data_IF_547115080762
#
_entry.id   IF_547115080762
#
_cell.length_a   1.000
_cell.length_b   1.000
_cell.length_c   1.000
_cell.angle_alpha   90.00
_cell.angle_beta   90.00
_cell.angle_gamma   90.00
#
_symmetry.space_group_name_H-M   'P 1'
#
loop_
_entity.id
_entity.type
_entity.pdbx_description
1 polymer ?
#
# COMPACT_ATOMS: atom_id res chain seq x y z
N UNK A 1 -32.86 -30.48 -29.04
CA UNK A 1 -32.35 -30.23 -27.24
C UNK A 1 -33.21 -28.77 -27.83
N UNK A 2 -34.25 -28.58 -27.33
CA UNK A 2 -35.18 -27.52 -26.61
C UNK A 2 -34.46 -26.26 -26.08
N UNK A 3 -34.16 -25.05 -27.22
CA UNK A 3 -33.97 -23.90 -26.98
C UNK A 3 -34.99 -22.89 -26.07
N UNK A 4 -34.53 -23.31 -24.57
CA UNK A 4 -35.35 -22.00 -23.83
C UNK A 4 -35.64 -20.61 -23.75
N UNK A 5 -36.69 -20.20 -24.45
CA UNK A 5 -36.71 -19.22 -24.76
C UNK A 5 -36.28 -18.39 -23.38
N UNK A 6 -35.21 -17.63 -22.91
CA UNK A 6 -35.12 -17.02 -21.97
C UNK A 6 -35.44 -15.15 -21.95
N UNK A 7 -37.02 -15.49 -21.53
CA UNK A 7 -37.85 -13.81 -21.82
C UNK A 7 -36.95 -13.02 -20.83
N UNK A 8 -36.69 -11.71 -21.24
CA UNK A 8 -36.02 -10.94 -20.42
C UNK A 8 -37.01 -10.15 -19.62
N UNK A 9 -37.07 -10.81 -18.67
CA UNK A 9 -38.28 -10.16 -17.16
C UNK A 9 -37.70 -8.83 -16.54
N UNK A 10 -38.13 -8.04 -16.90
CA UNK A 10 -38.25 -6.52 -15.54
C UNK A 10 -37.73 -6.65 -14.48
N UNK A 11 -36.51 -6.36 -13.91
CA UNK A 11 -36.37 -6.21 -12.45
C UNK A 11 -37.11 -5.71 -11.53
N UNK A 12 -38.58 -6.11 -10.64
CA UNK A 12 -39.49 -5.24 -10.67
C UNK A 12 -39.21 -5.41 -8.57
N UNK A 13 -37.97 -5.97 -8.26
CA UNK A 13 -37.38 -5.62 -6.41
C UNK A 13 -37.01 -4.21 -6.37
N UNK A 14 -36.62 -4.32 -5.01
CA UNK A 14 -36.60 -2.53 -4.37
C UNK A 14 -35.03 -2.51 -5.13
N UNK A 15 -34.86 -0.97 -5.52
CA UNK A 15 -34.12 -0.32 -5.83
C UNK A 15 -33.06 -0.57 -4.40
N UNK A 16 -31.73 -1.10 -4.49
CA UNK A 16 -30.62 -0.75 -3.36
C UNK A 16 -29.86 0.02 -3.67
N UNK A 17 -29.87 1.32 -3.06
CA UNK A 17 -28.80 2.70 -3.40
C UNK A 17 -27.71 2.88 -2.91
N UNK A 18 -26.57 3.18 -2.72
CA UNK A 18 -25.79 3.13 -2.01
C UNK A 18 -25.08 2.52 -1.04
N UNK A 19 -25.03 1.11 -1.85
CA UNK A 19 -24.38 -0.39 -1.21
C UNK A 19 -23.17 -0.40 -2.92
N UNK A 20 -23.48 0.30 -4.20
CA UNK A 20 -22.64 -0.04 -4.96
C UNK A 20 -20.96 -0.31 -5.26
N UNK A 21 -20.84 0.43 -3.96
CA UNK A 21 -19.19 0.49 -3.81
C UNK A 21 -18.66 -0.93 -2.88
N UNK A 22 -19.24 -1.64 -2.32
CA UNK A 22 -18.59 -2.69 -1.56
C UNK A 22 -18.72 -4.20 -2.72
N UNK A 23 -19.90 -3.79 -3.24
CA UNK A 23 -19.49 -4.29 -4.94
C UNK A 23 -18.74 -4.81 -5.55
N UNK A 24 -18.16 -3.09 -6.06
CA UNK A 24 -16.91 -2.83 -6.95
C UNK A 24 -15.77 -3.70 -5.98
N UNK A 25 -15.65 -3.35 -4.76
CA UNK A 25 -14.76 -3.64 -3.67
C UNK A 25 -14.56 -5.24 -3.72
N UNK A 26 -15.89 -6.28 -3.50
CA UNK A 26 -15.49 -7.63 -3.20
C UNK A 26 -15.29 -8.15 -4.95
N UNK A 27 -15.59 -7.58 -5.99
CA UNK A 27 -15.38 -8.06 -7.11
C UNK A 27 -13.64 -7.52 -7.50
N UNK A 28 -13.13 -6.38 -7.32
CA UNK A 28 -12.10 -6.03 -7.74
C UNK A 28 -11.41 -6.95 -6.97
N UNK A 29 -11.14 -7.10 -5.42
CA UNK A 29 -10.64 -8.49 -4.28
C UNK A 29 -10.53 -9.55 -5.26
N UNK A 30 -12.03 -10.22 -5.10
CA UNK A 30 -12.19 -11.23 -5.49
C UNK A 30 -11.76 -11.67 -7.12
N UNK A 31 -11.62 -11.15 -7.75
CA UNK A 31 -11.00 -11.49 -9.06
C UNK A 31 -9.65 -11.43 -8.96
N UNK A 32 -8.81 -10.01 -8.51
CA UNK A 32 -7.31 -10.77 -8.05
C UNK A 32 -7.11 -11.64 -7.21
N UNK A 33 -7.85 -12.09 -6.41
CA UNK A 33 -6.96 -13.34 -5.39
C UNK A 33 -7.98 -14.67 -6.21
N UNK A 34 -8.22 -14.47 -7.59
CA UNK A 34 -8.91 -15.83 -8.31
C UNK A 34 -7.71 -16.33 -9.35
N UNK A 35 -6.87 -15.50 -9.48
CA UNK A 35 -5.78 -15.22 -10.42
C UNK A 35 -4.75 -15.95 -9.69
N UNK A 36 -4.33 -17.75 -10.62
CA UNK A 36 -2.97 -18.21 -9.82
C UNK A 36 -1.74 -17.32 -9.50
N UNK A 37 -1.11 -16.12 -10.56
CA UNK A 37 -0.37 -15.47 -10.42
C UNK A 37 -0.27 -14.60 -9.06
N UNK A 38 -1.40 -13.72 -8.69
CA UNK A 38 -1.22 -13.12 -7.86
C UNK A 38 -1.20 -14.18 -6.34
N UNK A 39 -1.94 -15.17 -6.83
CA UNK A 39 -0.79 -16.48 -4.95
C UNK A 39 -0.03 -16.44 -5.16
N UNK A 40 1.01 -16.97 -6.23
CA UNK A 40 2.36 -17.14 -6.55
C UNK A 40 3.03 -15.83 -6.50
N UNK A 41 2.55 -14.81 -6.34
CA UNK A 41 3.41 -13.02 -6.07
C UNK A 41 2.57 -13.01 -4.73
N UNK A 42 1.65 -13.17 -4.19
CA UNK A 42 1.64 -13.38 -2.37
C UNK A 42 2.71 -14.14 -1.62
N UNK A 43 2.64 -15.37 -2.03
CA UNK A 43 3.47 -16.53 -1.34
C UNK A 43 4.90 -16.16 -1.52
N UNK A 44 5.39 -15.61 -2.89
CA UNK A 44 6.18 -15.05 -2.60
C UNK A 44 6.76 -13.22 -1.79
N UNK A 45 5.85 -12.68 -2.01
CA UNK A 45 6.09 -11.61 -1.24
C UNK A 45 5.84 -11.64 0.39
N UNK A 46 5.38 -13.11 1.06
CA UNK A 46 5.24 -12.98 2.19
C UNK A 46 6.68 -13.79 2.34
N UNK A 47 7.22 -14.20 1.71
CA UNK A 47 8.78 -14.99 2.08
C UNK A 47 9.63 -13.45 3.12
N UNK A 48 9.98 -12.85 2.90
CA UNK A 48 10.74 -11.32 3.41
C UNK A 48 9.82 -10.89 5.11
N UNK A 49 8.21 -11.42 4.91
CA UNK A 49 7.62 -10.95 6.31
C UNK A 49 7.79 -12.34 7.26
N UNK A 50 8.14 -13.65 6.51
CA UNK A 50 8.20 -14.55 7.04
C UNK A 50 9.41 -14.86 8.06
N UNK A 51 10.98 -14.32 7.46
CA UNK A 51 11.87 -14.17 7.78
C UNK A 51 12.32 -13.52 8.89
N UNK A 52 11.40 -11.60 8.74
CA UNK A 52 11.37 -10.69 9.62
C UNK A 52 10.75 -11.28 11.36
N UNK A 53 9.51 -12.05 10.81
CA UNK A 53 9.21 -12.73 12.12
C UNK A 53 9.61 -13.32 13.00
N UNK A 54 10.67 -14.92 12.18
CA UNK A 54 12.00 -15.68 12.65
C UNK A 54 12.37 -14.48 13.32
N UNK A 55 13.22 -13.52 12.86
CA UNK A 55 14.67 -12.72 13.16
C UNK A 55 13.95 -12.04 14.52
N UNK A 56 12.75 -11.79 14.73
CA UNK A 56 11.98 -11.11 16.11
C UNK A 56 12.11 -11.96 16.66
N UNK A 57 11.32 -13.44 16.62
CA UNK A 57 11.48 -14.57 17.79
C UNK A 57 12.84 -15.16 18.14
N UNK A 58 14.08 -14.95 17.07
CA UNK A 58 15.05 -15.04 17.26
C UNK A 58 15.86 -14.12 18.51
N UNK A 59 15.98 -12.79 17.91
CA UNK A 59 16.31 -12.13 18.89
C UNK A 59 15.39 -11.55 20.22
N UNK A 60 14.18 -12.61 20.73
CA UNK A 60 13.47 -12.41 21.58
C UNK A 60 14.07 -13.77 22.78
N UNK A 61 14.37 -15.02 21.77
CA UNK A 61 14.69 -16.23 22.56
C UNK A 61 16.69 -15.59 23.00
N UNK A 62 17.03 -14.63 22.06
CA UNK A 62 18.36 -14.62 22.65
C UNK A 62 18.55 -13.37 23.70
N UNK A 63 17.56 -12.52 24.04
CA UNK A 63 17.38 -11.76 25.04
C UNK A 63 16.99 -12.27 26.29
N UNK A 64 16.10 -13.72 26.25
CA UNK A 64 16.60 -14.07 27.58
C UNK A 64 17.57 -14.90 27.65
N UNK A 65 18.05 -15.61 26.67
CA UNK A 65 19.43 -16.33 27.49
C UNK A 65 20.92 -15.80 27.48
N UNK A 66 21.00 -14.88 26.78
CA UNK A 66 21.95 -14.01 26.57
C UNK A 66 22.17 -12.54 26.67
N UNK A 67 22.79 -12.03 27.82
CA UNK A 67 23.18 -10.70 28.28
C UNK A 67 24.25 -9.86 27.42
N UNK A 68 24.97 -10.33 26.81
CA UNK A 68 25.43 -9.66 26.03
C UNK A 68 24.91 -9.59 24.74
N UNK A 69 23.98 -10.14 23.92
CA UNK A 69 23.03 -9.59 23.05
C UNK A 69 21.58 -8.64 23.27
N UNK A 70 21.60 -8.53 24.45
CA UNK A 70 20.86 -7.04 25.42
C UNK A 70 21.87 -6.18 25.27
N UNK A 71 23.11 -5.69 25.14
CA UNK A 71 23.82 -4.62 25.42
C UNK A 71 23.96 -4.52 23.72
N UNK A 72 24.43 -5.43 23.02
CA UNK A 72 24.23 -5.09 21.53
C UNK A 72 23.18 -4.56 20.38
N UNK A 73 22.00 -5.21 21.34
CA UNK A 73 20.86 -4.83 20.11
C UNK A 73 20.07 -3.41 21.20
N UNK A 74 20.78 -3.07 22.15
CA UNK A 74 19.67 -2.11 22.79
C UNK A 74 18.66 -2.93 23.45
N UNK A 75 17.94 -2.20 24.79
CA UNK A 75 16.79 -2.41 25.26
C UNK A 75 15.48 -3.17 24.51
N UNK A 76 15.28 -2.27 23.59
CA UNK A 76 14.36 -2.29 22.75
C UNK A 76 14.35 -3.30 21.56
N UNK A 77 14.93 -4.05 21.57
CA UNK A 77 16.00 -4.91 20.51
C UNK A 77 16.23 -4.66 18.77
N UNK A 78 15.91 -4.59 17.82
CA UNK A 78 16.00 -4.29 16.44
C UNK A 78 15.17 -2.94 16.58
N UNK A 79 14.77 -2.51 17.57
CA UNK A 79 14.21 -1.13 17.70
C UNK A 79 13.90 0.00 16.21
N UNK A 80 14.24 1.60 16.49
CA UNK A 80 13.67 2.31 15.28
C UNK A 80 14.00 1.43 13.93
N UNK A 81 15.61 1.22 14.02
CA UNK A 81 15.99 0.23 12.51
C UNK A 81 15.09 -0.52 11.98
N UNK A 82 14.64 -1.93 12.66
CA UNK A 82 14.18 -3.06 12.43
C UNK A 82 12.35 -2.55 11.91
N UNK A 83 12.06 -1.57 12.47
CA UNK A 83 10.64 -1.02 11.97
C UNK A 83 10.79 -0.12 10.65
N UNK A 84 11.91 0.73 10.72
CA UNK A 84 11.89 1.34 9.15
C UNK A 84 12.63 -0.03 8.09
N UNK A 85 12.99 -1.16 8.35
CA UNK A 85 13.31 -2.33 7.06
C UNK A 85 12.55 -2.52 6.73
N UNK A 86 11.79 -2.77 7.76
CA UNK A 86 10.26 -3.80 7.55
C UNK A 86 9.41 -2.99 6.65
N UNK A 87 9.03 -1.38 7.12
CA UNK A 87 8.15 -0.59 6.07
C UNK A 87 8.79 -0.23 5.31
N UNK A 88 10.13 -0.67 4.68
CA UNK A 88 10.68 -0.64 3.50
C UNK A 88 10.67 -1.90 2.49
N UNK A 89 10.47 -2.67 3.07
CA UNK A 89 10.65 -4.02 2.71
C UNK A 89 8.87 -4.44 2.16
N UNK A 90 8.10 -3.77 3.12
CA UNK A 90 6.58 -3.66 2.99
C UNK A 90 5.89 -2.58 1.56
N UNK A 91 7.11 -1.60 1.73
CA UNK A 91 6.89 -0.57 0.16
C UNK A 91 6.99 -1.18 -0.89
N UNK A 92 7.97 -1.97 -0.98
CA UNK A 92 9.04 -2.74 -2.53
C UNK A 92 7.95 -3.83 -2.38
N UNK A 93 7.56 -4.70 -1.36
CA UNK A 93 6.33 -5.56 -1.55
C UNK A 93 4.84 -5.06 -1.99
N UNK A 94 4.23 -4.11 -1.58
CA UNK A 94 2.98 -2.91 -2.20
C UNK A 94 3.34 -2.86 -3.63
N UNK A 95 4.83 -1.99 -4.01
CA UNK A 95 4.91 -1.91 -4.90
C UNK A 95 5.02 -2.82 -6.44
N UNK A 96 5.52 -3.75 -5.75
CA UNK A 96 5.53 -4.87 -6.90
C UNK A 96 4.37 -5.63 -7.04
N UNK A 97 3.10 -5.98 -5.50
CA UNK A 97 2.16 -6.78 -5.91
C UNK A 97 1.08 -5.45 -6.92
N UNK A 98 1.08 -4.56 -6.43
CA UNK A 98 0.20 -3.27 -7.16
C UNK A 98 0.52 -2.92 -8.70
N UNK A 99 1.71 -3.23 -9.08
CA UNK A 99 2.35 -3.33 -10.63
C UNK A 99 1.79 -4.55 -11.13
N UNK A 100 1.80 -5.27 -10.74
CA UNK A 100 1.55 -7.14 -11.32
C UNK A 100 -0.33 -6.76 -11.93
N UNK A 101 -0.69 -6.62 -10.24
CA UNK A 101 -2.53 -6.19 -10.13
C UNK A 101 -3.08 -4.81 -10.16
N UNK A 102 -2.53 -3.86 -9.86
CA UNK A 102 -3.14 -2.62 -9.62
C UNK A 102 -3.23 -1.83 -11.03
N UNK A 103 -2.09 -1.95 -11.64
CA UNK A 103 -2.26 -1.22 -13.34
C UNK A 103 -3.43 -1.54 -13.81
N UNK A 104 -3.87 -2.28 -13.80
CA UNK A 104 -5.16 -2.92 -15.09
C UNK A 104 -6.33 -2.63 -14.43
N UNK A 105 -6.81 -2.29 -13.05
CA UNK A 105 -7.51 -2.03 -12.83
C UNK A 105 -9.11 -0.54 -12.87
N UNK A 106 -8.12 0.42 -13.77
CA UNK A 106 -9.33 1.46 -14.25
C UNK A 106 -8.78 1.02 -15.76
N UNK A 107 -8.08 1.11 -16.26
CA UNK A 107 -7.42 1.09 -17.23
C UNK A 107 -8.02 -0.46 -18.58
N UNK A 108 -7.63 -1.47 -17.87
CA UNK A 108 -9.59 -2.26 -18.56
C UNK A 108 -10.50 -1.99 -18.75
N UNK A 109 -11.63 -1.32 -17.47
CA UNK A 109 -12.64 -0.84 -18.09
C UNK A 109 -12.47 0.59 -19.08
N UNK A 110 -11.88 1.59 -19.22
CA UNK A 110 -11.66 2.32 -20.21
C UNK A 110 -11.23 1.61 -21.41
N UNK A 111 -10.83 0.48 -21.66
CA UNK A 111 -10.25 -0.42 -22.94
C UNK A 111 -11.59 -0.88 -23.54
N UNK A 112 -12.17 -1.40 -22.62
CA UNK A 112 -13.39 -2.01 -22.85
C UNK A 112 -14.82 -1.35 -22.65
N UNK A 113 -14.52 -0.37 -22.28
CA UNK A 113 -15.86 1.05 -22.34
C UNK A 113 -16.81 0.01 -21.03
N UNK A 114 -16.54 -0.36 -20.25
CA UNK A 114 -17.29 -0.83 -18.82
C UNK A 114 -18.02 0.01 -18.31
N UNK A 115 -17.51 1.46 -18.20
CA UNK A 115 -18.33 2.34 -17.42
C UNK A 115 -19.91 2.76 -18.45
N UNK A 116 -20.56 2.41 -19.13
CA UNK A 116 -21.93 2.44 -19.55
C UNK A 116 -22.35 0.92 -19.39
N UNK A 117 -21.75 -0.08 -19.24
CA UNK A 117 -22.76 -0.94 -18.22
C UNK A 117 -22.80 -0.61 -17.18
N UNK A 118 -21.69 -0.24 -16.05
CA UNK A 118 -21.90 0.58 -14.79
C UNK A 118 -22.39 1.39 -14.54
N UNK A 119 -23.11 2.40 -15.05
CA UNK A 119 -23.35 3.68 -15.38
C UNK A 119 -24.97 3.24 -15.84
N UNK A 120 -25.47 2.46 -16.85
CA UNK A 120 -26.66 2.21 -16.70
C UNK A 120 -27.43 1.83 -15.54
N UNK A 121 -27.00 1.44 -14.61
CA UNK A 121 -27.74 0.96 -13.55
C UNK A 121 -27.23 2.33 -12.55
N UNK A 122 -28.32 2.19 -11.48
CA UNK A 122 -28.05 3.34 -10.32
C UNK A 122 -27.16 3.07 -9.51
N UNK A 123 -25.82 3.58 -9.74
CA UNK A 123 -24.37 3.38 -9.50
C UNK A 123 -23.81 4.77 -9.38
N UNK A 124 -23.55 5.36 -8.07
CA UNK A 124 -22.86 6.66 -8.39
C UNK A 124 -21.19 6.88 -8.57
N UNK A 125 -20.52 7.76 -8.78
CA UNK A 125 -19.56 7.49 -9.53
C UNK A 125 -18.23 7.33 -8.43
N UNK A 126 -18.59 8.24 -7.40
CA UNK A 126 -17.24 7.77 -6.00
C UNK A 126 -18.14 6.98 -5.59
N UNK A 127 -19.17 5.96 -5.93
CA UNK A 127 -19.39 4.67 -5.34
C UNK A 127 -18.57 3.77 -6.00
N UNK A 128 -18.26 3.47 -6.99
CA UNK A 128 -17.35 3.14 -8.47
C UNK A 128 -15.75 3.33 -7.89
N UNK A 129 -15.43 5.09 -7.53
CA UNK A 129 -13.96 4.85 -7.01
C UNK A 129 -13.89 4.47 -5.84
N UNK A 130 -14.49 4.78 -5.11
CA UNK A 130 -14.52 3.63 -3.62
C UNK A 130 -14.42 2.77 -3.51
N UNK A 131 -15.22 2.18 -4.41
CA UNK A 131 -15.07 0.51 -4.31
C UNK A 131 -13.57 0.02 -5.12
N UNK A 132 -13.15 0.67 -6.23
CA UNK A 132 -11.98 0.40 -6.83
C UNK A 132 -10.91 0.73 -5.49
N UNK A 133 -10.99 1.54 -5.28
CA UNK A 133 -9.73 1.91 -4.18
C UNK A 133 -9.83 0.99 -3.13
N UNK A 134 -10.94 0.35 -2.13
CA UNK A 134 -11.11 -0.34 -1.15
C UNK A 134 -10.57 -1.93 -1.38
N UNK A 135 -11.15 -2.12 -2.94
CA UNK A 135 -10.73 -3.73 -3.48
C UNK A 135 -9.23 -3.77 -3.52
N UNK A 136 -8.43 -2.71 -4.27
CA UNK A 136 -6.84 -2.86 -4.37
C UNK A 136 -6.38 -2.64 -2.58
N UNK A 137 -7.16 -1.52 -1.91
CA UNK A 137 -6.57 -1.45 -0.50
C UNK A 137 -6.71 -2.77 0.11
N UNK A 138 -7.86 -3.69 0.13
CA UNK A 138 -7.77 -4.79 0.79
C UNK A 138 -6.56 -5.69 0.43
N UNK A 139 -6.40 -5.52 -1.31
CA UNK A 139 -5.11 -6.67 -1.28
C UNK A 139 -3.90 -6.02 -0.82
N UNK A 140 -3.48 -4.78 -1.30
CA UNK A 140 -1.81 -4.59 -0.99
C UNK A 140 -2.13 -4.54 0.95
N UNK A 141 -2.94 -4.43 1.41
CA UNK A 141 -3.34 -4.74 2.99
C UNK A 141 -2.71 -6.09 3.36
N UNK A 142 -3.10 -7.04 3.08
CA UNK A 142 -2.23 -8.37 2.57
C UNK A 142 -0.97 -8.75 2.53
N UNK A 143 -0.25 -7.34 2.39
CA UNK A 143 1.23 -7.31 2.20
C UNK A 143 1.79 -6.20 3.17
N UNK A 144 1.42 -5.83 3.37
CA UNK A 144 1.59 -4.62 4.20
C UNK A 144 1.11 -4.37 5.75
N UNK A 145 -0.20 -3.99 5.94
CA UNK A 145 -0.96 -3.54 7.57
C UNK A 145 -1.05 -4.90 7.85
N UNK A 146 -1.52 -6.38 6.75
CA UNK A 146 -1.05 -7.90 7.76
C UNK A 146 0.09 -7.96 8.31
N UNK A 147 1.38 -7.83 7.78
CA UNK A 147 2.47 -7.89 8.26
C UNK A 147 2.80 -7.29 9.60
N UNK A 148 2.27 -6.25 9.54
CA UNK A 148 2.91 -4.90 10.01
C UNK A 148 1.85 -5.58 11.52
N UNK A 149 0.77 -5.84 11.51
CA UNK A 149 -0.18 -6.43 12.51
C UNK A 149 0.27 -7.75 13.40
N UNK A 150 1.10 -8.63 12.54
CA UNK A 150 1.59 -9.72 13.00
C UNK A 150 2.35 -9.38 13.91
N UNK A 151 3.41 -8.56 13.33
CA UNK A 151 4.80 -8.07 13.56
C UNK A 151 4.65 -7.63 15.15
N UNK A 152 3.74 -6.26 15.00
CA UNK A 152 3.26 -5.40 16.13
C UNK A 152 2.82 -5.91 17.41
N UNK A 153 1.74 -7.22 17.28
CA UNK A 153 1.47 -8.16 17.87
C UNK A 153 2.05 -9.13 18.65
N UNK A 154 2.88 -9.63 17.81
CA UNK A 154 4.07 -10.34 18.20
C UNK A 154 5.22 -9.63 19.09
N UNK A 155 5.79 -8.70 19.05
CA UNK A 155 6.51 -7.32 19.55
C UNK A 155 5.53 -7.63 21.04
N UNK A 156 4.18 -6.61 20.65
CA UNK A 156 3.07 -6.29 21.94
C UNK A 156 3.27 -7.82 23.02
N UNK A 157 3.17 -8.90 22.72
CA UNK A 157 2.56 -9.81 23.44
C UNK A 157 3.87 -10.09 24.10
N UNK A 158 5.41 -10.06 23.36
CA UNK A 158 6.45 -10.26 24.40
C UNK A 158 7.36 -9.36 25.02
N UNK A 159 6.95 -7.83 24.85
CA UNK A 159 7.17 -7.07 25.74
C UNK A 159 6.17 -6.49 26.97
N UNK A 160 5.17 -7.00 26.19
CA UNK A 160 4.05 -7.00 27.27
C UNK A 160 4.12 -6.57 28.87
N UNK A 161 5.11 -7.55 29.51
CA UNK A 161 5.76 -7.82 30.67
C UNK A 161 6.99 -7.15 31.08
N UNK A 162 7.45 -6.21 30.09
CA UNK A 162 9.40 -5.80 30.46
C UNK A 162 8.71 -4.46 30.34
N UNK A 163 10.05 -3.53 31.37
CA UNK A 163 9.76 -2.56 31.32
C UNK A 163 9.57 -1.23 30.05
N UNK A 164 10.02 -2.03 29.02
CA UNK A 164 9.71 -1.24 27.29
C UNK A 164 8.39 -1.19 26.80
N UNK A 165 7.64 -2.17 27.50
CA UNK A 165 5.75 -2.67 26.83
C UNK A 165 5.93 -0.68 26.41
N UNK A 166 6.01 0.52 26.54
CA UNK A 166 5.54 1.36 26.07
C UNK A 166 6.31 1.51 24.81
N UNK A 167 7.38 1.30 24.75
CA UNK A 167 8.35 1.84 23.89
C UNK A 167 7.45 0.57 22.41
N UNK A 168 7.64 -0.70 23.20
CA UNK A 168 7.38 -1.58 21.76
C UNK A 168 5.91 -1.42 21.23
N UNK A 169 5.11 -0.82 22.27
CA UNK A 169 3.80 -0.29 22.14
C UNK A 169 3.71 0.70 20.87
N UNK A 170 4.26 1.63 21.22
CA UNK A 170 4.24 2.71 20.28
C UNK A 170 5.21 2.43 18.74
N UNK A 171 6.32 1.52 18.89
CA UNK A 171 6.52 1.35 17.69
C UNK A 171 5.66 0.31 16.65
N UNK A 172 5.11 -0.50 17.55
CA UNK A 172 4.45 -1.06 16.64
C UNK A 172 3.17 -0.24 16.23
N UNK A 173 2.51 0.88 17.13
CA UNK A 173 1.42 1.44 16.84
C UNK A 173 2.06 2.22 15.44
N UNK A 174 2.88 2.77 15.72
CA UNK A 174 3.25 3.99 14.54
C UNK A 174 4.16 3.11 13.13
N UNK A 175 4.90 1.25 12.90
CA UNK A 175 4.50 0.52 12.20
C UNK A 175 2.95 0.30 11.66
N UNK A 176 2.57 0.22 12.49
CA UNK A 176 1.08 -0.10 11.76
C UNK A 176 0.59 1.15 10.80
N UNK A 177 0.48 2.55 11.63
CA UNK A 177 0.29 3.62 11.26
C UNK A 177 0.49 4.48 9.87
N UNK A 178 2.01 3.69 9.77
CA UNK A 178 2.82 3.97 8.30
C UNK A 178 2.87 2.69 7.46
N UNK A 179 2.33 1.47 8.06
CA UNK A 179 1.80 0.38 7.00
C UNK A 179 0.62 0.53 6.32
N UNK A 180 -0.52 1.47 6.72
CA UNK A 180 -1.60 1.62 6.53
C UNK A 180 -1.62 3.33 5.29
N UNK A 181 -0.61 3.83 5.65
CA UNK A 181 0.11 5.38 4.89
C UNK A 181 0.52 4.66 3.49
N UNK A 182 1.79 3.45 3.87
CA UNK A 182 1.86 3.00 2.37
C UNK A 182 0.88 2.36 1.52
N UNK A 183 0.16 1.70 1.98
CA UNK A 183 -1.34 1.43 1.35
C UNK A 183 -1.58 2.20 0.32
N UNK A 184 -2.12 3.39 1.18
CA UNK A 184 -3.11 5.05 0.76
C UNK A 184 -2.42 5.09 -0.50
N UNK A 185 -0.81 5.41 -0.30
CA UNK A 185 -0.45 5.84 -1.28
C UNK A 185 -0.08 5.18 -2.39
N UNK A 186 0.25 3.79 -1.91
CA UNK A 186 0.22 2.92 -3.02
C UNK A 186 -0.99 2.66 -4.27
N UNK A 187 -1.93 2.61 -3.63
CA UNK A 187 -3.21 2.47 -3.95
C UNK A 187 -3.72 3.77 -5.52
N UNK A 188 -3.38 4.94 -4.30
CA UNK A 188 -3.62 6.66 -4.98
C UNK A 188 -2.86 6.52 -6.51
N UNK A 189 -1.38 6.22 -6.09
CA UNK A 189 -0.85 6.39 -7.56
C UNK A 189 -0.89 5.34 -8.62
N UNK A 190 -1.24 4.25 -7.88
CA UNK A 190 -1.35 2.97 -9.27
C UNK A 190 -2.68 3.22 -9.83
N UNK A 191 -4.17 3.79 -9.01
CA UNK A 191 -5.43 4.01 -9.56
C UNK A 191 -5.30 5.14 -10.83
N UNK A 192 -4.76 6.12 -9.84
CA UNK A 192 -4.27 7.57 -10.63
C UNK A 192 -4.13 7.24 -11.72
N UNK A 193 -2.77 6.45 -11.98
CA UNK A 193 -2.22 6.17 -13.63
C UNK A 193 -2.81 5.26 -14.12
N UNK A 194 -3.39 4.20 -14.00
CA UNK A 194 -4.44 3.83 -14.41
C UNK A 194 -5.56 4.06 -14.86
N UNK A 195 -5.59 5.32 -14.05
CA UNK A 195 -6.79 5.99 -15.31
C UNK A 195 -6.32 7.10 -16.12
N UNK A 196 -5.55 7.14 -16.57
CA UNK A 196 -4.95 8.19 -17.11
C UNK A 196 -4.56 7.15 -18.55
N UNK A 197 -4.79 5.73 -18.91
CA UNK A 197 -4.59 5.28 -19.81
C UNK A 197 -5.70 4.54 -20.23
N UNK A 198 -5.25 3.90 -21.93
CA UNK A 198 -6.13 2.71 -21.71
C UNK A 198 -5.45 1.23 -22.08
N UNK A 199 -4.29 1.17 -21.65
CA UNK A 199 -3.29 0.03 -21.79
C UNK A 199 -2.79 0.07 -20.49
N UNK A 200 -2.71 -1.22 -20.07
CA UNK A 200 -2.28 -1.81 -18.89
C UNK A 200 -0.68 -1.02 -18.69
N UNK A 201 -0.42 -1.77 -20.09
CA UNK A 201 1.29 -1.85 -20.09
C UNK A 201 1.76 -0.07 -19.87
N UNK A 202 1.22 0.90 -20.01
CA UNK A 202 1.67 1.89 -19.70
C UNK A 202 1.43 2.72 -18.66
N UNK A 203 0.55 1.95 -17.86
CA UNK A 203 0.27 2.01 -16.44
C UNK A 203 1.03 1.28 -16.13
N UNK A 204 2.14 0.33 -16.45
CA UNK A 204 2.58 -0.41 -15.73
C UNK A 204 4.22 0.49 -16.02
N UNK A 205 4.49 1.13 -16.98
CA UNK A 205 5.79 1.45 -17.12
C UNK A 205 5.47 3.23 -16.45
N UNK A 206 4.20 3.96 -16.41
CA UNK A 206 4.17 4.92 -15.67
C UNK A 206 4.19 4.84 -14.03
N UNK A 207 4.22 3.72 -13.54
CA UNK A 207 4.36 3.30 -12.35
C UNK A 207 5.79 2.87 -12.06
N UNK A 208 6.06 2.51 -12.66
CA UNK A 208 7.82 2.08 -12.81
C UNK A 208 7.91 3.43 -12.45
N UNK A 209 7.87 4.38 -13.69
CA UNK A 209 8.75 5.77 -13.66
C UNK A 209 8.86 6.73 -12.40
N UNK A 210 7.45 6.49 -11.58
CA UNK A 210 7.41 7.17 -10.77
C UNK A 210 7.73 7.01 -9.38
N UNK A 211 8.45 5.47 -9.74
CA UNK A 211 9.26 4.93 -8.31
C UNK A 211 10.58 5.67 -8.44
N UNK A 212 10.85 4.55 -9.81
CA UNK A 212 12.52 4.60 -9.99
C UNK A 212 13.15 5.76 -10.22
N UNK A 213 12.35 6.72 -10.85
CA UNK A 213 13.12 8.00 -11.35
C UNK A 213 13.32 8.88 -10.11
N UNK A 214 12.12 9.16 -9.16
CA UNK A 214 12.85 9.65 -7.87
C UNK A 214 14.10 9.28 -6.75
N UNK A 215 14.17 7.85 -7.00
CA UNK A 215 15.11 6.99 -6.33
C UNK A 215 15.89 7.18 -7.18
N UNK A 216 16.32 7.33 -8.34
CA UNK A 216 18.23 7.78 -9.19
C UNK A 216 17.94 8.91 -8.65
N UNK A 217 17.46 9.68 -8.86
CA UNK A 217 17.53 11.44 -8.67
C UNK A 217 17.96 11.65 -6.69
N UNK A 218 17.20 10.72 -5.96
CA UNK A 218 17.65 10.94 -4.19
C UNK A 218 19.30 10.08 -4.50
N UNK A 219 19.52 8.88 -5.28
CA UNK A 219 20.88 8.22 -5.22
C UNK A 219 22.01 9.61 -6.17
N UNK A 220 21.87 10.27 -7.06
CA UNK A 220 22.62 11.38 -7.49
C UNK A 220 22.88 12.79 -6.54
N UNK A 221 21.63 12.72 -5.98
CA UNK A 221 21.58 14.30 -5.53
C UNK A 221 22.98 13.99 -4.20
N UNK A 222 22.62 12.46 -3.45
CA UNK A 222 23.04 12.24 -1.73
C UNK A 222 24.78 12.01 -2.99
N UNK A 223 25.01 11.70 -3.74
CA UNK A 223 26.42 11.48 -3.82
C UNK A 223 27.15 12.93 -4.72
N UNK A 224 26.42 14.23 -4.83
CA UNK A 224 26.69 15.30 -5.77
C UNK A 224 26.77 16.51 -4.26
N UNK A 225 25.52 15.90 -3.27
CA UNK A 225 26.05 17.17 -2.67
C UNK A 225 26.02 16.90 -1.22
N UNK A 226 26.67 15.75 -0.56
CA UNK A 226 27.64 15.49 0.81
C UNK A 226 26.19 15.78 1.71
N UNK A 227 24.61 16.55 1.15
CA UNK A 227 23.73 16.29 1.81
C UNK A 227 22.95 15.14 1.88
N UNK A 228 23.33 13.85 2.56
CA UNK A 228 22.86 12.63 2.78
C UNK A 228 21.51 12.65 2.74
N UNK A 229 20.58 12.94 4.13
CA UNK A 229 19.41 13.48 4.44
C UNK A 229 18.56 13.88 3.59
N UNK A 230 18.84 15.38 3.21
CA UNK A 230 17.93 15.66 2.37
C UNK A 230 18.13 15.50 0.74
N UNK A 231 18.59 14.49 0.76
CA UNK A 231 18.64 13.92 -0.51
C UNK A 231 17.92 12.98 -0.94
N UNK A 232 17.06 11.98 0.50
CA UNK A 232 16.05 10.93 0.99
C UNK A 232 14.68 11.77 0.11
N UNK A 233 14.61 12.88 0.32
CA UNK A 233 13.46 13.75 0.28
C UNK A 233 12.98 13.41 -1.46
N UNK A 234 13.58 13.49 -1.96
CA UNK A 234 13.28 12.38 -3.57
C UNK A 234 12.74 11.61 -3.89
N UNK A 235 13.01 10.70 -3.15
CA UNK A 235 12.56 9.38 -3.44
C UNK A 235 11.23 8.88 -2.00
N UNK A 236 10.69 8.45 -3.09
CA UNK A 236 9.52 7.42 -1.88
C UNK A 236 9.79 6.93 -0.95
N UNK A 237 10.61 5.94 -1.07
CA UNK A 237 11.23 4.76 0.30
C UNK A 237 12.31 5.91 1.04
N UNK A 238 13.08 6.67 0.84
CA UNK A 238 13.28 7.58 1.50
C UNK A 238 12.33 8.96 2.30
N UNK A 239 11.68 9.16 1.67
CA UNK A 239 10.61 9.78 2.35
C UNK A 239 10.30 8.64 3.76
N UNK A 240 9.72 7.75 3.19
CA UNK A 240 9.15 6.87 4.39
C UNK A 240 9.86 6.52 5.59
N UNK A 241 11.26 6.24 5.08
CA UNK A 241 12.42 5.95 6.05
C UNK A 241 12.45 7.85 6.93
N UNK A 242 12.72 8.63 6.69
CA UNK A 242 13.05 10.16 7.21
C UNK A 242 11.77 10.14 8.41
N UNK A 243 10.25 9.76 8.20
CA UNK A 243 9.39 9.72 8.70
C UNK A 243 9.35 8.78 9.62
N UNK A 244 9.99 7.41 9.33
CA UNK A 244 10.03 7.06 10.38
C UNK A 244 10.72 7.03 11.82
N UNK A 245 12.30 7.73 10.91
CA UNK A 245 12.58 8.76 11.90
C UNK A 245 12.28 9.33 12.68
N UNK A 246 11.89 10.43 11.72
CA UNK A 246 10.84 11.61 12.66
C UNK A 246 10.14 11.28 14.02
N UNK A 247 9.26 9.75 13.78
CA UNK A 247 8.21 9.34 15.03
C UNK A 247 9.28 8.31 15.81
N UNK A 248 10.41 8.38 15.38
CA UNK A 248 10.61 6.80 16.24
C UNK A 248 11.85 6.82 17.13
N UNK A 249 12.76 8.21 16.16
CA UNK A 249 14.39 8.09 16.76
C UNK A 249 14.52 8.89 17.77
N UNK A 250 15.50 8.76 18.48
CA UNK A 250 15.86 9.78 19.57
C UNK A 250 16.37 10.93 19.35
N UNK A 251 17.14 10.65 18.14
CA UNK A 251 17.78 11.77 17.38
C UNK A 251 17.11 11.96 16.12
N UNK A 252 16.70 13.09 15.78
CA UNK A 252 15.75 13.37 14.77
C UNK A 252 17.06 14.37 13.44
N UNK A 253 16.75 13.72 12.58
CA UNK A 253 17.27 14.05 11.02
C UNK A 253 17.96 15.70 11.02
N UNK A 254 18.08 16.16 10.10
CA UNK A 254 18.65 17.52 9.92
C UNK A 254 17.82 18.11 8.70
N UNK A 255 16.44 17.40 8.69
CA UNK A 255 15.57 17.59 7.69
C UNK A 255 14.19 18.61 8.23
N UNK A 256 13.91 19.22 7.51
CA UNK A 256 12.13 19.79 7.81
C UNK A 256 11.25 18.61 8.38
N UNK A 257 10.64 18.82 9.64
CA UNK A 257 9.84 17.86 10.33
C UNK A 257 8.12 17.80 9.10
N UNK A 258 8.18 18.87 8.72
CA UNK A 258 7.01 18.52 7.72
C UNK A 258 6.68 17.85 6.37
N UNK A 259 8.24 18.13 6.14
CA UNK A 259 8.57 17.52 4.68
C UNK A 259 7.80 16.60 3.88
N UNK A 260 8.98 15.38 4.79
CA UNK A 260 8.39 14.16 4.15
C UNK A 260 6.92 13.52 4.79
N UNK A 261 6.13 14.14 5.15
CA UNK A 261 4.81 13.90 4.98
C UNK A 261 4.09 14.61 4.33
N UNK A 262 4.02 16.12 3.81
CA UNK A 262 4.16 16.59 2.96
C UNK A 262 4.17 16.11 1.26
N UNK A 263 5.25 15.52 0.94
CA UNK A 263 5.65 14.81 -0.23
C UNK A 263 4.50 13.60 -0.15
N UNK A 264 4.50 12.58 0.39
CA UNK A 264 3.80 11.88 0.56
C UNK A 264 2.29 11.56 0.77
N UNK A 265 2.01 12.84 1.13
CA UNK A 265 0.46 13.29 1.43
C UNK A 265 0.31 14.22 -0.45
N UNK A 266 1.06 14.89 -0.52
CA UNK A 266 0.70 15.52 -2.33
C UNK A 266 1.08 14.22 -3.09
N UNK A 267 1.63 13.36 -3.29
CA UNK A 267 2.09 12.43 -4.07
C UNK A 267 0.70 11.36 -4.37
N UNK A 268 -0.21 10.94 -2.92
CA UNK A 268 -1.21 10.14 -2.78
C UNK A 268 -2.63 11.19 -3.35
N UNK A 269 -2.55 12.38 -2.73
CA UNK A 269 -3.29 13.34 -3.24
C UNK A 269 -3.57 13.36 -4.92
N UNK A 270 -2.50 13.55 -5.42
CA UNK A 270 -2.01 13.47 -6.45
C UNK A 270 -2.60 12.24 -7.80
N UNK A 271 -2.18 11.39 -7.08
CA UNK A 271 -2.85 10.22 -7.46
C UNK A 271 -4.81 10.31 -7.42
N UNK A 272 -4.98 10.59 -6.81
CA UNK A 272 -7.14 10.60 -6.04
C UNK A 272 -7.28 11.52 -6.68
N UNK A 273 -6.65 12.27 -7.18
CA UNK A 273 -7.30 13.95 -7.85
C UNK A 273 -7.26 13.69 -9.41
N UNK A 274 -6.29 12.71 -9.84
CA UNK A 274 -6.20 11.97 -11.39
C UNK A 274 -7.15 11.46 -11.70
N UNK A 275 -7.47 10.01 -10.80
CA UNK A 275 -8.54 9.56 -10.85
C UNK A 275 -9.75 10.41 -10.81
N UNK A 276 -9.91 10.97 -9.76
CA UNK A 276 -11.42 11.74 -10.10
C UNK A 276 -11.52 12.95 -11.12
N UNK A 277 -10.66 13.17 -11.33
CA UNK A 277 -10.56 13.79 -12.75
C UNK A 277 -11.08 13.62 -13.99
N UNK A 278 -10.25 12.46 -14.20
CA UNK A 278 -10.55 11.51 -14.92
C UNK A 278 -12.17 10.41 -15.33
N UNK A 279 -12.58 10.37 -13.96
CA UNK A 279 -14.24 9.41 -14.14
C UNK A 279 -14.89 10.42 -14.49
N UNK A 280 -14.89 11.64 -13.86
CA UNK A 280 -15.70 12.82 -14.15
C UNK A 280 -15.85 13.05 -15.86
N UNK A 281 -14.53 12.99 -15.80
CA UNK A 281 -14.87 13.73 -17.93
C UNK A 281 -15.48 12.14 -18.90
N UNK A 282 -15.81 11.07 -18.01
CA UNK A 282 -16.36 10.08 -19.03
C UNK A 282 -18.22 10.49 -18.89
N UNK A 283 -18.76 11.77 -18.11
CA UNK A 283 -20.30 11.63 -18.08
C UNK A 283 -20.40 12.16 -19.19
N UNK A 284 -20.14 12.63 -20.21
CA UNK A 284 -20.47 13.99 -21.28
C UNK A 284 -20.53 12.88 -22.46
N UNK A 285 -20.07 11.37 -22.48
CA UNK A 285 -20.17 10.33 -24.04
C UNK A 285 -21.20 8.99 -23.61
N UNK A 286 -21.37 9.30 -22.71
CA UNK A 286 -23.14 8.14 -22.33
C UNK A 286 -24.22 8.76 -22.53
#
# INVERSE_FOLDING_TARGET
MAIHEQKYISYDGPLKLGSAWLTFARMTFGMAMRLKRTWAMLVLLWFPVLITLLLVFAEYGAHEKLPEVKDMLGASGMGTAGVSMVLQMQFFSAALLMMVVGCGAIAEDLRYQTFQLYFSRPVERWEYLLGKFLGLFGLCSLVTVLPALLLGGLRASYFARSELATEAFTQSAVGLGMSVGITVLVCSIVLGLSSLTRRTGYAVLAFVGVILVPQILSIIVALSADSGELAQLWSLPGNLWLATQLLLAETAPEVPLVAPFAILAATAGLGLYAMFWRVNKLEGIA
#
